data_IF_955351769170
#
_entry.id   IF_955351769170
#
_cell.length_a   1.000
_cell.length_b   1.000
_cell.length_c   1.000
_cell.angle_alpha   90.00
_cell.angle_beta   90.00
_cell.angle_gamma   90.00
#
_symmetry.space_group_name_H-M   'P 1'
#
loop_
_entity.id
_entity.type
_entity.pdbx_description
1 polymer ?
#
# COMPACT_ATOMS: atom_id res chain seq x y z
N UNK A 1 -19.46 -9.60 -21.28
CA UNK A 1 -19.94 -7.90 -20.65
C UNK A 1 -19.17 -7.47 -20.18
N UNK A 2 -18.79 -5.95 -20.18
CA UNK A 2 -17.78 -5.27 -20.42
C UNK A 2 -17.37 -5.44 -18.96
N UNK A 3 -15.72 -5.74 -18.74
CA UNK A 3 -15.23 -5.64 -17.72
C UNK A 3 -14.47 -5.10 -17.20
N UNK A 4 -15.81 -3.93 -16.44
CA UNK A 4 -15.49 -2.52 -16.02
C UNK A 4 -15.62 -2.87 -14.27
N UNK A 5 -14.68 -1.50 -13.78
CA UNK A 5 -14.58 -1.59 -12.70
C UNK A 5 -14.12 -0.05 -11.94
N UNK A 6 -14.90 0.35 -11.25
CA UNK A 6 -14.42 1.97 -10.64
C UNK A 6 -13.28 1.85 -9.29
N UNK A 7 -12.01 1.92 -9.90
CA UNK A 7 -11.13 2.53 -8.69
C UNK A 7 -10.84 3.93 -8.23
N UNK A 8 -9.93 3.70 -7.02
CA UNK A 8 -9.79 4.80 -6.04
C UNK A 8 -8.20 4.70 -5.77
N UNK A 9 -7.31 5.85 -5.77
CA UNK A 9 -6.10 6.60 -5.17
C UNK A 9 -6.80 7.31 -4.17
N UNK A 10 -5.98 7.51 -2.84
CA UNK A 10 -6.77 8.43 -2.07
C UNK A 10 -4.65 8.51 -1.39
N UNK A 11 -5.18 10.47 -1.63
CA UNK A 11 -3.71 10.73 -1.35
C UNK A 11 -3.84 11.58 -0.23
N UNK A 12 -3.46 10.91 0.89
CA UNK A 12 -3.75 10.92 2.14
C UNK A 12 -2.25 11.24 3.98
N UNK A 13 -2.45 11.30 4.17
CA UNK A 13 -1.55 11.35 5.79
C UNK A 13 -2.14 10.80 6.66
N UNK A 14 -1.22 10.51 7.35
CA UNK A 14 -0.99 9.67 8.70
C UNK A 14 -1.29 10.44 9.87
N UNK A 15 -2.45 10.69 10.54
CA UNK A 15 -3.13 10.76 11.59
C UNK A 15 -2.15 10.92 12.94
N UNK A 16 -2.20 11.68 13.93
CA UNK A 16 -1.85 11.73 15.21
C UNK A 16 -1.95 10.80 15.87
N UNK A 17 -2.83 9.74 15.99
CA UNK A 17 -3.08 8.91 16.77
C UNK A 17 -3.76 7.77 15.68
N UNK A 18 -3.77 6.19 15.37
CA UNK A 18 -4.24 4.84 15.08
C UNK A 18 -5.66 5.24 14.98
N UNK A 19 -6.55 5.39 15.67
CA UNK A 19 -7.45 5.63 15.96
C UNK A 19 -8.07 7.08 15.22
N UNK A 20 -7.27 8.30 14.88
CA UNK A 20 -7.93 8.92 14.06
C UNK A 20 -7.56 9.15 12.83
N UNK A 21 -6.64 7.93 12.31
CA UNK A 21 -6.37 8.07 11.04
C UNK A 21 -7.40 6.39 10.71
N UNK A 22 -7.80 5.88 11.07
CA UNK A 22 -8.61 4.30 10.64
C UNK A 22 -10.06 5.78 10.82
N UNK A 23 -10.29 6.45 11.62
CA UNK A 23 -11.14 7.08 11.36
C UNK A 23 -11.53 8.17 10.17
N UNK A 24 -9.86 8.47 9.76
CA UNK A 24 -10.12 9.01 8.49
C UNK A 24 -10.29 8.27 7.10
N UNK A 25 -9.50 7.05 7.50
CA UNK A 25 -9.84 5.91 6.31
C UNK A 25 -11.12 5.54 6.11
N UNK A 26 -11.81 5.22 7.29
CA UNK A 26 -13.10 4.94 7.15
C UNK A 26 -14.43 5.96 6.16
N UNK A 27 -13.90 6.96 6.78
CA UNK A 27 -14.47 8.42 6.20
C UNK A 27 -14.30 8.88 4.39
N UNK A 28 -12.90 8.29 4.46
CA UNK A 28 -12.75 8.53 2.79
C UNK A 28 -13.28 7.16 1.87
N UNK A 29 -13.25 6.17 2.82
CA UNK A 29 -13.67 4.86 1.96
C UNK A 29 -15.41 4.74 1.71
N UNK A 30 -16.16 5.77 2.98
CA UNK A 30 -17.51 5.85 2.84
C UNK A 30 -17.79 6.90 1.44
N UNK A 31 -16.97 7.47 1.67
CA UNK A 31 -16.94 9.16 0.30
C UNK A 31 -16.57 8.37 -1.03
N UNK A 32 -15.60 7.31 -1.09
CA UNK A 32 -15.19 6.92 -1.98
C UNK A 32 -16.87 5.26 -2.56
N UNK A 33 -17.27 4.98 -1.49
CA UNK A 33 -18.13 4.03 -2.01
C UNK A 33 -19.95 4.57 -2.11
N UNK A 34 -19.85 5.96 -1.77
CA UNK A 34 -20.72 6.50 -2.24
C UNK A 34 -20.89 7.14 -4.13
N UNK A 35 -19.48 7.11 -4.44
CA UNK A 35 -19.75 7.39 -5.43
C UNK A 35 -19.24 5.81 -6.41
N UNK A 36 -19.85 5.04 -5.61
CA UNK A 36 -19.41 3.42 -6.79
C UNK A 36 -18.31 2.64 -6.99
N UNK A 37 -16.97 3.29 -5.81
CA UNK A 37 -15.94 2.82 -5.98
C UNK A 37 -16.04 1.59 -5.95
N UNK A 38 -15.16 0.63 -5.93
CA UNK A 38 -15.06 -0.61 -5.96
C UNK A 38 -13.94 -1.57 -4.65
N UNK A 39 -12.52 -0.58 -5.47
CA UNK A 39 -11.43 -0.80 -5.27
C UNK A 39 -10.96 0.37 -4.89
N UNK A 40 -10.42 0.93 -3.78
CA UNK A 40 -9.47 2.18 -3.01
C UNK A 40 -7.97 1.55 -2.22
N UNK A 41 -7.12 2.13 -2.81
CA UNK A 41 -6.07 2.68 -2.40
C UNK A 41 -5.39 3.38 -1.53
N UNK A 42 -4.88 3.29 -0.35
CA UNK A 42 -4.22 4.04 0.76
C UNK A 42 -2.86 3.94 0.41
N UNK A 43 -2.18 5.36 0.89
CA UNK A 43 -0.26 5.37 0.80
C UNK A 43 0.78 4.25 1.67
N UNK A 44 1.65 4.04 1.31
CA UNK A 44 2.73 3.08 1.97
C UNK A 44 2.46 3.83 3.42
N UNK A 45 2.43 3.49 4.57
CA UNK A 45 2.95 3.43 6.07
C UNK A 45 1.49 4.36 6.32
N UNK A 46 0.53 4.00 6.08
CA UNK A 46 -0.97 5.28 6.32
C UNK A 46 -0.77 4.84 7.55
N UNK A 47 -0.88 3.90 8.13
CA UNK A 47 -1.40 3.03 9.80
C UNK A 47 0.09 2.81 10.39
N UNK A 48 0.54 4.10 10.94
CA UNK A 48 1.40 3.46 11.91
C UNK A 48 2.88 4.65 11.49
N UNK A 49 2.56 5.61 10.25
CA UNK A 49 3.39 6.10 9.63
C UNK A 49 4.51 5.89 9.01
N UNK A 50 4.87 7.12 8.26
CA UNK A 50 6.22 6.60 7.46
C UNK A 50 7.63 7.74 7.94
N UNK A 51 8.53 7.35 8.54
CA UNK A 51 9.06 7.71 9.33
C UNK A 51 10.35 9.04 9.12
N UNK A 52 9.78 9.88 8.30
CA UNK A 52 10.03 10.57 7.37
C UNK A 52 11.26 11.65 8.14
N UNK A 53 12.06 11.93 7.65
CA UNK A 53 13.49 12.62 8.54
C UNK A 53 13.98 12.14 9.66
N UNK A 54 13.50 10.64 9.99
CA UNK A 54 14.00 10.13 11.68
C UNK A 54 15.36 9.66 10.84
N UNK A 55 16.91 9.54 12.20
CA UNK A 55 17.76 8.55 11.91
C UNK A 55 17.66 7.49 13.15
N UNK A 56 17.08 8.06 13.98
CA UNK A 56 16.90 6.91 15.36
C UNK A 56 18.02 7.40 15.71
N UNK A 57 18.29 8.15 16.24
CA UNK A 57 19.66 8.53 16.67
C UNK A 57 21.24 7.29 15.83
N UNK A 58 20.76 6.76 14.58
CA UNK A 58 22.01 6.42 14.11
C UNK A 58 23.15 6.73 13.38
N UNK A 59 24.28 6.20 13.58
CA UNK A 59 25.89 6.64 13.25
C UNK A 59 26.87 5.37 12.80
N UNK A 60 27.48 4.67 12.37
CA UNK A 60 28.27 3.88 11.91
C UNK A 60 29.03 3.69 13.26
N UNK A 61 28.33 2.23 13.80
CA UNK A 61 29.00 1.95 14.97
C UNK A 61 28.49 2.27 16.16
N UNK A 62 27.24 3.16 16.61
CA UNK A 62 27.02 4.02 16.86
C UNK A 62 25.34 3.87 17.32
N UNK A 63 24.70 4.24 18.48
CA UNK A 63 23.06 4.40 18.66
C UNK A 63 22.84 5.36 19.47
N UNK A 64 22.73 6.68 19.41
CA UNK A 64 22.39 7.45 20.88
C UNK A 64 20.86 7.24 21.59
N UNK A 65 20.87 7.43 22.63
CA UNK A 65 19.90 7.10 23.50
C UNK A 65 17.96 7.81 23.19
N UNK A 66 18.35 9.24 22.55
CA UNK A 66 17.21 9.45 22.20
C UNK A 66 16.58 8.79 20.58
N UNK A 67 17.71 8.20 20.14
CA UNK A 67 17.01 7.20 19.03
C UNK A 67 16.33 5.91 19.79
N UNK A 68 16.73 5.38 20.67
CA UNK A 68 16.04 4.47 21.28
C UNK A 68 14.58 5.15 21.72
N UNK A 69 14.30 6.13 22.14
CA UNK A 69 13.09 6.68 22.51
C UNK A 69 12.27 6.95 21.55
N UNK A 70 12.68 7.30 20.49
CA UNK A 70 12.13 7.74 18.89
C UNK A 70 11.99 6.40 18.43
N UNK A 71 12.62 5.21 18.45
CA UNK A 71 12.59 3.92 18.21
C UNK A 71 10.96 3.29 19.15
N UNK A 72 11.27 3.40 20.38
CA UNK A 72 9.67 3.24 21.26
C UNK A 72 8.42 3.77 20.81
N UNK A 73 8.26 4.90 20.71
CA UNK A 73 7.23 5.89 20.29
C UNK A 73 6.83 4.85 18.61
N UNK A 74 7.82 4.72 18.01
CA UNK A 74 7.72 4.56 16.45
C UNK A 74 7.22 2.78 16.67
N UNK A 75 7.53 1.99 17.55
CA UNK A 75 7.14 1.02 17.80
C UNK A 75 5.49 0.89 18.56
N UNK A 76 5.43 1.87 19.34
CA UNK A 76 3.91 1.93 19.59
C UNK A 76 2.88 2.47 18.85
N UNK A 77 3.18 3.39 17.92
CA UNK A 77 2.37 3.33 16.80
C UNK A 77 2.18 2.63 16.00
N UNK A 78 3.01 1.49 15.47
CA UNK A 78 3.07 0.63 14.66
C UNK A 78 1.98 -0.45 14.58
N UNK A 79 1.01 -0.88 13.88
CA UNK A 79 0.10 -1.55 13.85
C UNK A 79 0.07 -3.24 14.42
N UNK A 80 -0.18 -3.82 15.32
CA UNK A 80 0.04 -5.50 15.31
C UNK A 80 -1.48 -6.23 14.34
N UNK A 81 -1.22 -6.47 13.30
CA UNK A 81 -2.15 -7.78 12.68
C UNK A 81 -2.47 -8.93 12.95
N UNK A 82 -1.68 -9.31 14.25
CA UNK A 82 -1.70 -10.51 15.01
C UNK A 82 -1.07 -11.77 13.92
N UNK A 83 -0.12 -11.60 13.25
CA UNK A 83 0.70 -12.48 12.52
C UNK A 83 1.82 -12.46 13.26
N UNK A 84 2.95 -13.66 12.65
CA UNK A 84 4.41 -14.25 13.64
C UNK A 84 5.56 -13.30 12.96
N UNK A 85 6.61 -13.17 13.39
CA UNK A 85 7.70 -12.29 12.95
C UNK A 85 7.71 -12.64 11.54
N UNK A 86 7.74 -14.47 11.21
CA UNK A 86 7.96 -14.60 9.66
C UNK A 86 7.56 -14.95 8.97
N UNK A 87 6.03 -14.57 9.64
CA UNK A 87 4.50 -14.27 8.09
C UNK A 87 4.02 -15.79 8.45
N UNK A 88 3.26 -15.92 8.63
CA UNK A 88 2.25 -16.96 9.21
C UNK A 88 1.13 -17.81 7.65
N UNK A 89 1.24 -16.97 6.10
CA UNK A 89 0.63 -16.88 5.32
C UNK A 89 -0.97 -17.08 5.62
N UNK A 90 -1.40 -18.21 4.91
CA UNK A 90 -2.17 -18.46 4.92
C UNK A 90 -3.20 -19.01 6.32
N UNK A 91 -2.29 -19.61 7.02
CA UNK A 91 -2.56 -19.74 8.66
C UNK A 91 -3.19 -18.56 9.39
N UNK A 92 -2.64 -17.31 9.26
CA UNK A 92 -2.86 -15.48 9.55
C UNK A 92 -4.26 -15.39 8.58
N UNK A 93 -4.22 -15.40 7.57
CA UNK A 93 -5.21 -15.05 6.54
C UNK A 93 -6.45 -16.42 6.73
N UNK A 94 -6.43 -17.40 7.56
CA UNK A 94 -7.71 -18.09 7.69
C UNK A 94 -8.16 -18.43 9.04
N UNK A 95 -7.35 -17.60 10.12
CA UNK A 95 -7.59 -17.34 11.57
C UNK A 95 -6.98 -18.66 12.20
N UNK A 96 -6.40 -19.20 11.42
CA UNK A 96 -5.62 -20.78 12.18
C UNK A 96 -4.83 -20.47 13.32
N UNK A 97 -4.14 -19.09 13.38
CA UNK A 97 -3.48 -18.89 14.88
C UNK A 97 -4.25 -19.04 15.96
N UNK A 98 -3.31 -19.37 17.25
CA UNK A 98 -3.83 -19.19 18.42
C UNK A 98 -3.83 -18.45 18.83
N UNK A 99 -5.07 -17.65 19.43
CA UNK A 99 -5.68 -16.83 20.03
C UNK A 99 -4.81 -16.47 21.34
N UNK A 100 -4.21 -15.40 21.81
CA UNK A 100 -4.24 -14.55 22.77
C UNK A 100 -4.79 -15.35 24.04
N UNK A 101 -4.51 -15.92 25.32
CA UNK A 101 -5.19 -15.85 26.51
C UNK A 101 -6.48 -14.66 26.63
N UNK A 102 -8.22 -14.97 26.65
CA UNK A 102 -9.29 -13.63 26.75
C UNK A 102 -8.63 -12.56 25.86
N UNK A 103 -8.65 -12.87 24.63
CA UNK A 103 -8.62 -11.47 23.53
C UNK A 103 -9.60 -12.68 22.20
N UNK A 104 -10.06 -11.52 21.99
CA UNK A 104 -10.91 -12.03 20.98
C UNK A 104 -10.30 -11.73 19.87
N UNK A 105 -9.36 -11.16 19.60
CA UNK A 105 -8.47 -11.34 18.36
C UNK A 105 -7.18 -11.43 18.57
N UNK A 106 -6.51 -12.05 17.75
CA UNK A 106 -4.61 -11.96 17.95
C UNK A 106 -3.91 -10.61 18.02
N UNK A 107 -4.11 -9.40 17.27
CA UNK A 107 -3.70 -8.16 17.01
C UNK A 107 -4.52 -7.26 18.21
N UNK A 108 -4.34 -5.93 17.48
CA UNK A 108 -4.21 -4.56 18.11
C UNK A 108 -6.04 -4.40 17.80
N UNK A 109 -6.28 -4.88 16.40
CA UNK A 109 -7.85 -5.05 16.37
C UNK A 109 -7.65 -4.18 15.09
N UNK A 110 -6.76 -3.94 14.75
CA UNK A 110 -6.83 -2.62 13.11
C UNK A 110 -7.17 -3.86 11.75
N UNK A 111 -6.87 -4.91 12.03
CA UNK A 111 -7.41 -5.92 11.24
C UNK A 111 -8.61 -5.84 11.17
N UNK A 112 -9.15 -6.51 12.30
CA UNK A 112 -10.52 -6.30 12.88
C UNK A 112 -11.62 -4.84 11.93
N UNK A 113 -10.95 -3.94 12.26
CA UNK A 113 -11.47 -2.80 12.06
C UNK A 113 -10.83 -2.24 10.63
N UNK A 114 -10.26 -3.12 9.68
CA UNK A 114 -10.30 -2.82 8.29
C UNK A 114 -11.32 -3.49 7.33
N UNK A 115 -11.66 -4.59 8.01
CA UNK A 115 -12.66 -5.77 7.52
C UNK A 115 -14.04 -4.97 7.66
N UNK A 116 -14.08 -4.86 9.20
CA UNK A 116 -15.60 -4.43 9.29
C UNK A 116 -15.80 -3.15 7.79
N UNK A 117 -14.87 -1.92 7.86
CA UNK A 117 -15.44 -0.96 6.99
C UNK A 117 -15.52 -1.66 5.28
N UNK A 118 -14.15 -2.14 5.68
CA UNK A 118 -14.56 -2.67 4.02
C UNK A 118 -15.88 -3.93 3.64
N UNK A 119 -16.27 -4.03 4.42
CA UNK A 119 -17.78 -4.89 4.95
C UNK A 119 -19.06 -3.52 4.69
N UNK A 120 -18.78 -3.12 5.55
CA UNK A 120 -20.10 -1.64 5.56
C UNK A 120 -20.38 -1.04 3.71
N UNK A 121 -18.76 -1.32 3.81
CA UNK A 121 -19.17 0.20 2.67
C UNK A 121 -19.06 -0.73 1.38
N UNK A 122 -18.53 -2.06 0.84
CA UNK A 122 -18.33 -2.84 -0.03
C UNK A 122 -17.29 -2.96 -1.03
N UNK A 123 -16.50 -2.10 -0.07
CA UNK A 123 -15.57 -1.52 -1.33
C UNK A 123 -14.06 -2.30 -0.69
N UNK A 124 -13.51 -2.58 -1.63
CA UNK A 124 -12.20 -3.57 -1.19
C UNK A 124 -11.25 -2.26 -1.04
N UNK A 125 -10.70 -2.97 0.21
CA UNK A 125 -9.00 -1.59 0.38
C UNK A 125 -7.98 -2.62 0.51
N UNK A 126 -6.73 -1.28 0.09
CA UNK A 126 -5.87 -1.82 0.11
C UNK A 126 -4.95 -0.46 1.18
N UNK A 127 -4.30 -1.42 2.11
CA UNK A 127 -3.83 0.03 2.46
C UNK A 127 -2.51 -0.42 3.38
N UNK A 128 -1.78 0.27 3.20
CA UNK A 128 -0.04 0.45 3.45
C UNK A 128 -0.17 0.65 4.84
N UNK A 129 0.72 0.00 5.61
CA UNK A 129 0.54 -0.26 7.52
C UNK A 129 1.98 -0.48 7.52
N UNK A 130 2.61 0.07 8.85
CA UNK A 130 3.51 -0.02 9.48
C UNK A 130 3.52 -1.75 10.54
N UNK A 131 3.97 -2.39 10.05
CA UNK A 131 3.43 -3.81 10.94
C UNK A 131 4.23 -4.09 12.11
N UNK A 132 3.97 -4.29 13.53
CA UNK A 132 4.43 -4.90 14.56
C UNK A 132 4.55 -6.42 14.92
N UNK A 133 5.54 -7.09 13.97
CA UNK A 133 5.49 -8.22 15.15
C UNK A 133 6.50 -8.99 15.56
N UNK A 134 6.30 -9.53 17.00
CA UNK A 134 7.44 -9.80 17.41
C UNK A 134 8.24 -8.35 17.74
N UNK A 135 9.47 -8.19 17.72
CA UNK A 135 10.48 -7.06 17.84
C UNK A 135 10.51 -6.72 16.74
N UNK A 136 10.09 -6.71 15.43
CA UNK A 136 10.62 -6.42 14.44
C UNK A 136 9.25 -5.40 13.93
N UNK A 137 9.45 -4.46 13.11
CA UNK A 137 9.02 -3.34 12.37
C UNK A 137 8.81 -4.27 10.60
N UNK A 138 7.91 -3.95 10.29
CA UNK A 138 7.82 -3.99 8.76
C UNK A 138 6.95 -2.88 8.04
N UNK A 139 7.14 -2.56 6.94
CA UNK A 139 6.17 -1.42 5.70
C UNK A 139 5.78 -2.58 4.91
N UNK A 140 4.29 -2.85 5.20
CA UNK A 140 3.39 -3.82 4.56
C UNK A 140 2.36 -2.96 4.00
N UNK A 141 1.76 -4.13 3.29
CA UNK A 141 0.60 -3.58 2.45
C UNK A 141 -0.96 -4.57 3.08
N UNK A 142 -1.75 -4.45 3.05
CA UNK A 142 -2.52 -5.38 3.81
C UNK A 142 -3.97 -5.31 2.45
N UNK A 143 -4.40 -5.92 2.11
CA UNK A 143 -5.69 -6.65 1.62
C UNK A 143 -6.94 -6.95 1.81
N UNK A 144 -7.84 -6.17 1.54
CA UNK A 144 -9.35 -6.64 2.11
C UNK A 144 -10.44 -6.50 1.33
N UNK A 145 -11.19 -8.04 1.20
CA UNK A 145 -11.98 -8.08 0.26
C UNK A 145 -13.77 -7.93 1.77
N UNK A 146 -14.17 -7.18 0.34
CA UNK A 146 -15.63 -6.82 1.37
C UNK A 146 -16.61 -7.87 2.10
N UNK A 147 -16.21 -9.23 1.12
CA UNK A 147 -16.89 -10.41 1.15
C UNK A 147 -15.79 -11.30 2.23
N UNK A 148 -14.78 -11.38 2.45
CA UNK A 148 -14.19 -12.60 2.41
C UNK A 148 -13.07 -11.95 3.45
N UNK A 149 -13.03 -10.54 4.05
CA UNK A 149 -12.07 -9.52 4.56
C UNK A 149 -10.32 -9.84 4.41
N UNK A 150 -9.81 -10.16 5.26
CA UNK A 150 -8.21 -9.84 4.97
C UNK A 150 -8.08 -11.19 3.85
N UNK A 151 -7.40 -10.90 2.38
CA UNK A 151 -6.81 -12.12 1.73
C UNK A 151 -5.47 -11.98 1.41
N UNK A 152 -5.12 -11.06 2.15
CA UNK A 152 -3.54 -11.32 2.46
C UNK A 152 -3.15 -10.29 2.71
N UNK A 153 -1.51 -10.59 3.23
CA UNK A 153 -1.20 -8.78 3.31
C UNK A 153 0.19 -9.14 2.79
N UNK A 154 1.46 -8.27 2.25
CA UNK A 154 2.74 -8.44 1.87
C UNK A 154 3.90 -7.22 2.60
N UNK A 155 4.64 -7.84 2.92
CA UNK A 155 5.75 -7.54 3.87
C UNK A 155 6.85 -7.09 2.89
N UNK A 156 7.23 -5.74 2.67
CA UNK A 156 8.37 -4.93 2.08
C UNK A 156 9.93 -6.05 2.15
N UNK A 157 9.78 -6.42 0.70
CA UNK A 157 10.82 -7.56 0.35
C UNK A 157 12.31 -6.57 0.83
N UNK A 158 12.14 -5.40 -0.06
CA UNK A 158 13.48 -4.43 -0.01
C UNK A 158 13.52 -3.24 0.62
N UNK A 159 13.23 -2.89 1.84
CA UNK A 159 13.25 -1.30 2.34
C UNK A 159 14.61 -0.97 1.87
N UNK A 160 14.49 0.36 0.95
CA UNK A 160 15.70 1.24 0.57
C UNK A 160 16.15 2.25 1.54
N UNK A 161 17.44 2.29 1.13
CA UNK A 161 18.67 3.42 2.14
C UNK A 161 18.49 3.10 3.46
N UNK A 162 17.96 4.11 4.18
CA UNK A 162 17.94 4.15 5.54
C UNK A 162 16.90 3.40 6.28
N UNK A 163 15.66 3.51 5.24
CA UNK A 163 14.36 2.46 6.05
C UNK A 163 15.48 1.25 6.50
N UNK A 164 16.21 0.92 5.87
CA UNK A 164 16.98 -0.90 6.34
C UNK A 164 17.63 -0.54 8.04
N UNK A 165 17.51 0.77 8.23
CA UNK A 165 18.10 0.87 10.13
C UNK A 165 16.83 0.39 10.95
N UNK A 166 15.41 0.57 10.43
CA UNK A 166 14.29 0.66 11.45
C UNK A 166 13.80 -0.60 10.97
N UNK A 167 13.37 -0.72 9.26
CA UNK A 167 12.15 -1.71 8.65
C UNK A 167 13.30 -3.51 8.45
N UNK A 168 12.75 -4.48 9.30
CA UNK A 168 13.17 -5.52 8.85
C UNK A 168 12.69 -5.66 7.33
N UNK A 169 13.42 -7.21 6.93
CA UNK A 169 12.88 -7.54 5.25
C UNK A 169 12.00 -8.63 5.36
N UNK A 170 10.87 -8.40 4.51
CA UNK A 170 9.96 -9.49 4.18
C UNK A 170 10.04 -10.53 3.76
N UNK A 171 9.94 -11.63 4.20
CA UNK A 171 9.93 -13.05 3.24
C UNK A 171 9.23 -12.81 1.78
N UNK A 172 10.07 -13.00 0.93
CA UNK A 172 9.86 -12.84 -0.72
C UNK A 172 8.22 -13.92 -0.91
N UNK A 173 8.07 -15.16 -0.17
CA UNK A 173 6.79 -15.60 -0.24
C UNK A 173 5.51 -14.39 -0.22
N UNK A 174 5.46 -13.30 0.48
CA UNK A 174 4.78 -12.10 0.37
C UNK A 174 4.70 -11.60 -0.89
N UNK A 175 5.14 -11.65 -1.63
CA UNK A 175 5.00 -11.30 -3.18
C UNK A 175 3.91 -11.73 -3.63
N UNK A 176 3.39 -13.14 -3.28
CA UNK A 176 2.10 -13.54 -3.90
C UNK A 176 1.10 -12.45 -3.92
N UNK A 177 0.37 -12.46 -5.49
CA UNK A 177 -0.57 -12.24 -6.01
C UNK A 177 -1.78 -12.33 -4.89
N UNK A 178 -2.84 -11.71 -4.68
CA UNK A 178 -4.47 -12.86 -4.32
C UNK A 178 -5.20 -12.34 -5.42
N UNK A 179 -6.29 -13.12 -5.16
CA UNK A 179 -7.64 -13.09 -6.37
C UNK A 179 -8.57 -13.08 -5.74
N UNK A 180 -9.42 -11.87 -6.41
CA UNK A 180 -11.04 -11.83 -6.02
C UNK A 180 -11.86 -11.28 -6.86
N UNK A 181 -12.74 -11.45 -7.34
CA UNK A 181 -14.23 -11.21 -8.04
C UNK A 181 -14.97 -9.66 -7.41
N UNK A 182 -15.00 -9.13 -7.76
CA UNK A 182 -15.53 -7.47 -7.84
C UNK A 182 -16.31 -7.02 -8.92
N UNK A 183 -17.67 -6.94 -8.02
CA UNK A 183 -18.72 -6.24 -9.73
C UNK A 183 -18.71 -7.35 -10.51
N UNK A 184 -18.32 -8.74 -10.30
CA UNK A 184 -18.59 -9.44 -11.26
C UNK A 184 -17.20 -9.73 -12.33
N UNK A 185 -16.20 -9.09 -11.86
CA UNK A 185 -14.81 -8.89 -12.31
C UNK A 185 -13.69 -9.86 -11.81
N UNK A 186 -13.25 -10.46 -12.66
CA UNK A 186 -12.03 -11.47 -11.82
C UNK A 186 -10.83 -10.21 -11.66
N UNK A 187 -10.44 -10.19 -10.18
CA UNK A 187 -9.07 -9.45 -10.22
C UNK A 187 -8.02 -10.22 -9.77
N UNK A 188 -6.23 -10.05 -10.29
CA UNK A 188 -5.32 -10.84 -9.88
C UNK A 188 -4.18 -9.33 -9.36
N UNK A 189 -4.63 -9.68 -8.04
CA UNK A 189 -4.14 -7.82 -7.52
C UNK A 189 -2.66 -8.30 -6.63
N UNK A 190 -1.54 -7.57 -7.11
CA UNK A 190 -0.03 -7.94 -6.52
C UNK A 190 0.35 -6.53 -6.36
N UNK A 191 1.25 -5.72 -5.38
CA UNK A 191 1.81 -5.17 -4.68
C UNK A 191 3.19 -4.86 -4.66
N UNK A 192 4.00 -3.63 -5.49
CA UNK A 192 5.26 -3.18 -5.34
C UNK A 192 5.24 -1.95 -3.72
N UNK A 193 5.92 -2.02 -3.13
CA UNK A 193 5.97 -0.75 -2.41
C UNK A 193 6.99 0.06 -2.50
N UNK A 194 6.65 1.12 -2.74
CA UNK A 194 7.75 2.40 -3.13
C UNK A 194 8.93 2.05 -4.26
N UNK A 195 9.99 2.37 -3.48
CA UNK A 195 11.27 1.72 -4.52
C UNK A 195 11.37 0.46 -4.96
N UNK A 196 10.75 -0.73 -4.06
CA UNK A 196 10.79 -1.50 -4.66
C UNK A 196 10.44 -1.70 -6.57
N UNK A 197 9.75 -0.87 -6.54
CA UNK A 197 9.23 -0.40 -8.55
C UNK A 197 10.25 -0.20 -9.18
N UNK A 198 11.46 -0.01 -9.00
CA UNK A 198 12.45 0.36 -9.63
C UNK A 198 13.53 -0.95 -9.75
N UNK A 199 13.40 -2.19 -8.79
CA UNK A 199 13.69 -3.67 -8.96
C UNK A 199 13.02 -4.38 -10.16
N UNK A 200 13.71 -4.75 -10.92
CA UNK A 200 12.88 -5.77 -12.70
C UNK A 200 12.57 -7.03 -12.13
N UNK A 201 13.60 -7.59 -11.10
CA UNK A 201 12.95 -9.14 -11.16
C UNK A 201 12.03 -9.12 -9.99
N UNK A 202 11.77 -8.12 -9.25
CA UNK A 202 10.66 -8.31 -8.27
C UNK A 202 9.53 -7.87 -9.05
N UNK A 203 9.35 -7.12 -9.80
CA UNK A 203 8.24 -6.39 -10.70
C UNK A 203 8.12 -7.88 -11.81
N UNK A 204 9.48 -8.19 -12.55
CA UNK A 204 8.96 -9.81 -13.13
C UNK A 204 8.13 -10.65 -11.93
N UNK A 205 8.22 -10.88 -11.08
CA UNK A 205 7.89 -12.03 -9.95
C UNK A 205 6.29 -11.81 -10.17
N UNK A 206 5.89 -10.47 -9.85
CA UNK A 206 4.44 -9.63 -10.20
C UNK A 206 3.87 -10.34 -11.48
N UNK A 207 4.34 -9.94 -12.64
CA UNK A 207 3.69 -9.87 -14.01
C UNK A 207 3.87 -11.79 -14.28
N UNK A 208 4.51 -12.36 -13.62
CA UNK A 208 4.75 -13.51 -14.04
C UNK A 208 3.18 -14.54 -13.13
N UNK A 209 2.84 -13.77 -12.16
CA UNK A 209 1.32 -14.34 -11.79
C UNK A 209 0.17 -13.89 -12.41
N UNK A 210 0.13 -13.08 -13.69
CA UNK A 210 -0.63 -12.54 -14.23
C UNK A 210 -1.49 -11.56 -13.63
N UNK A 211 -0.67 -11.04 -12.95
CA UNK A 211 -1.38 -9.65 -12.37
C UNK A 211 -1.55 -8.42 -13.23
N UNK A 212 -3.15 -8.47 -12.90
CA UNK A 212 -3.69 -7.38 -13.78
C UNK A 212 -4.23 -6.33 -13.62
N UNK A 213 -4.04 -6.10 -12.05
CA UNK A 213 -3.93 -4.58 -10.92
C UNK A 213 -2.91 -5.00 -10.23
N UNK A 214 -1.62 -3.28 -10.59
CA UNK A 214 -0.84 -3.56 -9.68
C UNK A 214 -0.64 -2.60 -9.01
N UNK A 215 -0.80 -2.65 -7.97
CA UNK A 215 -0.67 -1.53 -6.72
C UNK A 215 1.02 -0.93 -6.19
N UNK A 216 0.84 0.11 -6.20
CA UNK A 216 1.97 1.24 -5.87
C UNK A 216 1.86 2.17 -5.06
N UNK A 217 1.37 1.75 -3.63
CA UNK A 217 1.78 1.93 -2.52
C UNK A 217 2.92 2.94 -2.03
N UNK A 218 3.31 4.34 -2.16
CA UNK A 218 4.36 4.87 -2.12
C UNK A 218 4.81 6.31 -0.97
N UNK A 219 5.58 6.44 -0.79
CA UNK A 219 5.94 8.09 -0.22
C UNK A 219 6.86 8.83 -0.92
N UNK A 220 7.18 8.43 -1.97
CA UNK A 220 8.06 9.29 -3.06
C UNK A 220 7.17 9.99 -4.02
N UNK A 221 7.45 11.09 -3.81
CA UNK A 221 7.06 12.78 -4.21
C UNK A 221 7.95 13.16 -5.43
N UNK A 222 9.13 12.63 -6.39
CA UNK A 222 10.06 12.61 -7.43
C UNK A 222 9.04 12.86 -8.21
N UNK A 223 9.76 13.68 -9.83
CA UNK A 223 9.07 13.49 -10.51
C UNK A 223 9.45 12.29 -11.67
N UNK A 224 10.20 11.84 -11.35
CA UNK A 224 11.14 10.40 -11.90
C UNK A 224 9.67 9.25 -11.35
N UNK A 225 8.71 9.44 -10.93
CA UNK A 225 7.49 8.24 -10.18
C UNK A 225 6.99 7.84 -11.20
N UNK A 226 5.91 9.43 -12.26
CA UNK A 226 5.01 8.84 -12.92
C UNK A 226 5.39 8.11 -13.97
N UNK A 227 6.70 8.37 -14.59
CA UNK A 227 7.55 7.81 -15.84
C UNK A 227 7.92 6.40 -15.64
N UNK A 228 7.91 5.77 -14.21
CA UNK A 228 8.34 4.61 -13.86
C UNK A 228 7.05 3.93 -13.99
N UNK A 229 5.82 4.39 -12.89
CA UNK A 229 4.46 4.13 -13.27
C UNK A 229 3.97 3.71 -14.61
N UNK A 230 3.88 4.51 -15.75
CA UNK A 230 3.73 4.36 -17.29
C UNK A 230 4.67 3.22 -17.67
N UNK A 231 6.05 3.20 -16.98
CA UNK A 231 6.85 2.24 -17.48
C UNK A 231 5.99 0.46 -16.87
N UNK A 232 6.12 0.56 -15.66
CA UNK A 232 5.88 -0.75 -15.24
C UNK A 232 4.39 -1.52 -15.87
N UNK A 233 3.57 -0.27 -16.15
CA UNK A 233 2.18 -0.33 -16.52
C UNK A 233 2.36 -0.86 -17.89
N UNK A 234 2.86 -0.32 -18.95
CA UNK A 234 3.40 -0.77 -19.99
C UNK A 234 4.31 -2.17 -20.42
N UNK A 235 4.96 -2.34 -19.24
CA UNK A 235 5.82 -3.90 -19.30
C UNK A 235 4.66 -5.33 -19.18
N UNK A 236 4.08 -5.14 -18.16
CA UNK A 236 2.88 -5.72 -17.03
C UNK A 236 1.78 -6.12 -17.95
N UNK A 237 1.46 -5.28 -18.78
CA UNK A 237 -0.09 -5.16 -19.25
C UNK A 237 -0.89 -5.14 -18.37
N UNK A 238 -0.40 -4.34 -17.47
CA UNK A 238 -1.57 -4.39 -16.09
C UNK A 238 -1.88 -2.73 -15.82
N UNK A 239 -3.04 -2.41 -15.40
CA UNK A 239 -3.14 -1.28 -14.46
C UNK A 239 -2.79 -1.05 -13.14
N UNK A 240 -2.08 0.10 -13.39
CA UNK A 240 -1.07 0.78 -11.69
C UNK A 240 -1.97 1.82 -11.57
N UNK A 241 -2.33 1.51 -9.67
CA UNK A 241 -2.68 2.44 -9.17
C UNK A 241 -1.41 2.57 -8.40
N UNK A 242 -1.16 4.37 -7.99
CA UNK A 242 -0.23 4.52 -7.22
C UNK A 242 -0.65 5.83 -6.25
N UNK A 243 -0.72 5.54 -4.84
CA UNK A 243 -1.47 5.97 -3.60
C UNK A 243 0.20 6.56 -3.33
N UNK A 244 0.44 7.89 -2.99
CA UNK A 244 1.26 8.69 -2.03
C UNK A 244 0.73 9.36 -1.07
N UNK A 245 1.65 9.63 -0.23
CA UNK A 245 1.22 10.40 1.46
C UNK A 245 1.40 11.90 0.59
N UNK A 246 0.33 12.92 1.18
CA UNK A 246 0.74 14.18 1.41
C UNK A 246 0.92 15.20 2.49
N UNK A 247 1.88 14.91 3.18
CA UNK A 247 2.00 15.62 4.30
C UNK A 247 3.01 16.83 4.58
N UNK A 248 2.69 17.76 5.76
CA UNK A 248 3.17 19.42 5.52
C UNK A 248 4.13 18.68 6.96
N UNK A 249 5.29 19.68 7.23
CA UNK A 249 6.11 19.28 8.33
C UNK A 249 5.23 19.28 9.66
N UNK A 250 3.89 20.32 9.74
CA UNK A 250 3.48 20.05 11.32
C UNK A 250 2.61 19.53 11.27
N UNK A 251 2.45 18.34 10.35
CA UNK A 251 1.24 17.00 10.25
C UNK A 251 1.97 16.30 10.73
N UNK A 252 3.66 15.82 11.01
CA UNK A 252 4.00 14.95 10.96
C UNK A 252 3.65 14.70 12.90
N UNK A 253 3.69 13.46 13.22
CA UNK A 253 3.90 12.84 14.40
C UNK A 253 5.10 13.41 15.45
N UNK A 254 4.91 14.05 17.04
CA UNK A 254 5.49 14.82 17.66
C UNK A 254 7.01 14.08 17.19
N UNK A 255 6.89 12.57 17.90
CA UNK A 255 8.03 11.66 17.97
C UNK A 255 8.91 11.84 16.97
N UNK A 256 8.50 12.26 15.53
CA UNK A 256 9.68 12.42 14.24
C UNK A 256 10.24 13.98 14.45
N UNK A 257 9.06 14.73 14.74
CA UNK A 257 9.59 16.42 14.98
C UNK A 257 10.26 16.48 16.02
N UNK A 258 10.28 16.01 17.09
CA UNK A 258 11.10 16.08 18.68
C UNK A 258 12.20 16.21 18.88
N UNK A 259 13.14 15.74 17.78
CA UNK A 259 14.92 16.40 17.66
C UNK A 259 15.26 16.81 16.16
N UNK A 260 14.21 17.22 15.58
CA UNK A 260 14.61 17.93 14.24
C UNK A 260 15.31 19.44 14.58
N UNK A 261 16.87 19.15 14.08
CA UNK A 261 17.28 20.47 14.04
C UNK A 261 16.69 21.58 13.04
N UNK A 262 16.08 21.09 11.99
CA UNK A 262 15.49 21.68 11.23
C UNK A 262 14.63 23.00 10.72
N UNK A 263 15.44 24.36 10.51
CA UNK A 263 14.86 25.25 10.36
C UNK A 263 13.89 25.36 9.62
N UNK A 264 12.95 24.38 8.36
CA UNK A 264 12.40 24.47 8.04
C UNK A 264 10.57 25.04 8.51
N UNK A 265 10.08 26.08 7.58
CA UNK A 265 8.53 26.18 8.25
C UNK A 265 7.69 24.96 8.18
N UNK A 266 7.01 25.28 9.12
CA UNK A 266 5.99 24.11 9.73
C UNK A 266 5.00 23.94 8.16
N UNK A 267 4.63 24.61 7.39
CA UNK A 267 3.52 24.45 5.81
C UNK A 267 4.64 24.10 5.20
N UNK A 268 5.96 23.94 4.72
CA UNK A 268 6.54 22.89 4.08
C UNK A 268 5.97 21.51 3.71
N UNK A 269 5.66 21.21 2.27
CA UNK A 269 5.79 20.20 2.44
C UNK A 269 6.94 19.41 2.55
N UNK A 270 6.77 17.85 3.34
CA UNK A 270 8.02 17.05 3.68
C UNK A 270 7.64 15.74 2.40
N UNK A 271 6.45 15.36 1.72
CA UNK A 271 5.87 14.99 0.84
C UNK A 271 5.00 15.39 0.00
N UNK A 272 4.88 15.77 -1.08
CA UNK A 272 3.94 16.55 -2.03
C UNK A 272 3.05 16.13 -2.54
N UNK A 273 2.51 14.32 -2.61
CA UNK A 273 1.85 13.60 -3.17
C UNK A 273 2.19 13.47 -4.36
N UNK A 274 1.19 13.58 -5.58
CA UNK A 274 1.48 12.49 -6.66
C UNK A 274 1.38 11.27 -6.87
N UNK A 275 -0.06 11.27 -6.42
CA UNK A 275 -1.02 9.91 -6.31
C UNK A 275 -1.54 9.92 -8.15
N UNK A 276 -1.55 8.92 -8.87
CA UNK A 276 -2.23 8.43 -10.19
C UNK A 276 -2.48 6.87 -10.23
N UNK A 277 -3.07 7.18 -11.80
CA UNK A 277 -3.65 5.90 -12.05
C UNK A 277 -3.06 5.78 -13.76
N UNK A 278 -2.56 4.36 -13.98
CA UNK A 278 -2.47 4.35 -15.46
C UNK A 278 -2.28 3.43 -15.66
N UNK A 279 -2.75 3.51 -17.68
CA UNK A 279 -3.71 2.51 -18.12
C UNK A 279 -2.60 1.01 -18.34
N UNK A 280 -2.78 -0.04 -19.01
CA UNK A 280 -1.77 -1.10 -19.27
C UNK A 280 -0.88 -0.87 -20.65
N UNK A 281 -1.38 0.57 -21.45
CA UNK A 281 -0.51 0.84 -22.42
C UNK A 281 0.81 1.91 -22.15
N UNK A 282 0.53 2.16 -20.65
CA UNK A 282 1.32 3.63 -20.11
C UNK A 282 0.52 4.81 -19.97
N UNK A 283 -0.65 4.98 -20.50
CA UNK A 283 -1.27 6.24 -20.63
C UNK A 283 -2.09 6.86 -19.25
N UNK A 284 -1.77 7.63 -19.08
CA UNK A 284 -2.48 8.18 -17.75
C UNK A 284 -3.97 8.44 -17.76
N UNK A 285 -4.20 7.83 -17.03
CA UNK A 285 -5.86 7.68 -17.11
C UNK A 285 -6.45 9.10 -15.73
N UNK A 286 -5.43 9.62 -14.84
CA UNK A 286 -5.68 9.96 -14.02
C UNK A 286 -4.20 11.01 -13.74
N UNK A 287 -3.84 12.29 -13.69
CA UNK A 287 -2.93 13.06 -13.44
C UNK A 287 -2.43 12.74 -12.34
N UNK A 288 -1.01 13.16 -12.20
CA UNK A 288 -0.45 13.00 -10.66
C UNK A 288 -1.55 14.22 -9.59
N UNK A 289 -1.97 13.86 -8.50
CA UNK A 289 -2.06 15.02 -7.40
C UNK A 289 -1.22 15.27 -6.91
N UNK A 290 -1.18 17.05 -6.34
CA UNK A 290 -0.16 17.53 -5.87
C UNK A 290 -0.69 18.76 -4.46
N UNK A 291 -0.24 18.21 -3.97
CA UNK A 291 -0.03 19.40 -2.46
C UNK A 291 -1.79 19.48 -2.21
N UNK A 292 -2.48 18.43 -2.00
CA UNK A 292 -3.67 18.23 -1.45
C UNK A 292 -3.81 17.14 -0.86
N UNK A 293 -4.50 16.47 0.62
CA UNK A 293 -4.75 15.47 1.14
C UNK A 293 -6.14 15.43 1.68
N UNK A 294 -6.56 13.62 1.58
CA UNK A 294 -7.91 13.63 1.84
C UNK A 294 -8.33 14.69 3.49
N UNK A 295 -7.28 14.67 4.15
CA UNK A 295 -7.21 15.16 5.29
C UNK A 295 -7.11 16.78 5.67
N UNK A 296 -7.52 17.39 4.61
CA UNK A 296 -7.14 19.00 4.54
C UNK A 296 -8.98 19.57 4.37
N UNK A 297 -9.47 17.67 5.35
CA UNK A 297 -11.25 18.61 6.06
C UNK A 297 -11.37 19.58 6.68
N UNK A 298 -12.29 20.35 6.31
CA UNK A 298 -12.71 21.52 7.12
C UNK A 298 -13.65 20.54 8.11
N UNK A 299 -14.40 20.20 8.13
CA UNK A 299 -15.12 19.21 9.09
C UNK A 299 -14.82 18.03 8.80
N UNK A 300 -14.48 17.12 10.18
CA UNK A 300 -14.31 16.20 9.74
C UNK A 300 -15.54 14.82 9.91
N UNK A 301 -16.53 15.43 10.70
CA UNK A 301 -17.84 14.92 10.55
C UNK A 301 -18.81 14.96 9.29
N UNK A 302 -18.61 15.56 8.04
CA UNK A 302 -18.92 15.86 7.11
C UNK A 302 -18.17 14.35 5.99
N UNK A 303 -18.99 13.99 5.60
CA UNK A 303 -18.32 12.46 4.78
C UNK A 303 -18.27 12.84 3.04
N UNK A 304 -19.00 14.23 2.85
CA UNK A 304 -19.22 15.13 1.43
C UNK A 304 -18.16 16.13 1.55
N UNK A 305 -17.66 16.45 2.34
CA UNK A 305 -16.29 17.15 2.65
C UNK A 305 -15.07 17.77 1.08
N UNK A 306 -15.41 18.54 0.68
CA UNK A 306 -14.59 18.85 -0.39
C UNK A 306 -13.21 18.45 -1.05
N UNK A 307 -12.34 18.48 0.31
CA UNK A 307 -11.42 17.98 0.23
C UNK A 307 -10.93 16.88 -0.06
N UNK A 308 -12.10 15.97 0.68
CA UNK A 308 -11.76 14.16 0.16
C UNK A 308 -11.60 14.49 -1.35
N UNK A 309 -12.91 14.67 -1.75
CA UNK A 309 -12.97 14.75 -3.40
C UNK A 309 -12.02 15.30 -4.39
N UNK A 310 -11.05 16.22 -3.50
CA UNK A 310 -10.00 17.07 -4.11
C UNK A 310 -8.14 15.85 -4.00
N UNK A 311 -8.42 14.94 -2.87
CA UNK A 311 -7.45 14.43 -2.80
C UNK A 311 -7.79 12.99 -3.55
N UNK A 312 -8.50 12.67 -3.74
CA UNK A 312 -9.16 11.33 -4.35
C UNK A 312 -9.14 11.24 -5.72
N UNK A 313 -8.23 10.18 -6.69
CA UNK A 313 -8.55 10.33 -7.64
C UNK A 313 -9.63 8.92 -7.91
N UNK A 314 -10.46 9.02 -8.80
CA UNK A 314 -11.58 8.11 -9.18
C UNK A 314 -11.38 8.01 -10.69
N UNK A 315 -11.53 6.79 -10.91
CA UNK A 315 -11.58 6.29 -12.33
C UNK A 315 -11.93 4.90 -12.81
N UNK A 316 -12.99 5.18 -13.71
CA UNK A 316 -13.55 3.85 -14.48
C UNK A 316 -12.83 3.04 -14.93
N UNK A 317 -11.99 1.76 -15.04
CA UNK A 317 -11.45 1.04 -15.89
C UNK A 317 -11.80 -0.50 -16.76
N UNK A 318 -11.66 -0.64 -17.56
CA UNK A 318 -11.94 -1.78 -18.10
C UNK A 318 -10.86 -3.09 -18.38
N UNK A 319 -10.78 -3.79 -17.58
CA UNK A 319 -10.21 -4.43 -17.10
C UNK A 319 -9.34 -5.68 -18.62
N UNK A 320 -10.67 -5.98 -19.61
CA UNK A 320 -10.19 -6.27 -20.98
C UNK A 320 -9.17 -5.45 -21.82
N UNK A 321 -8.25 -4.08 -21.15
CA UNK A 321 -7.76 -3.40 -21.66
C UNK A 321 -6.36 -4.50 -21.65
N UNK A 322 -6.28 -5.03 -20.04
CA UNK A 322 -5.20 -5.83 -20.13
C UNK A 322 -4.87 -6.88 -21.58
N UNK A 323 -6.02 -7.63 -21.69
CA UNK A 323 -5.81 -8.57 -22.15
C UNK A 323 -5.78 -8.20 -23.67
N UNK A 324 -5.97 -6.89 -24.14
CA UNK A 324 -6.10 -6.02 -25.34
C UNK A 324 -4.57 -5.54 -25.94
N UNK A 325 -3.74 -5.21 -24.89
CA UNK A 325 -2.53 -4.77 -24.91
C UNK A 325 -1.28 -5.75 -25.30
N UNK A 326 -2.13 -6.87 -24.38
CA UNK A 326 -1.20 -8.65 -24.39
C UNK A 326 -0.77 -8.76 -26.01
N UNK A 327 -1.66 -8.37 -27.42
CA UNK A 327 -1.36 -8.30 -28.57
C UNK A 327 0.08 -7.80 -28.90
N UNK A 328 0.78 -6.47 -28.02
CA UNK A 328 2.29 -5.55 -28.44
C UNK A 328 3.25 -7.07 -27.61
N UNK A 329 3.06 -7.27 -26.41
CA UNK A 329 3.92 -7.29 -25.25
C UNK A 329 2.83 -8.46 -24.23
N UNK A 330 3.43 -9.72 -23.89
CA UNK A 330 3.29 -10.20 -22.53
C UNK A 330 3.98 -11.00 -21.69
N UNK A 331 4.83 -10.44 -21.16
CA UNK A 331 5.86 -10.77 -19.75
C UNK A 331 5.03 -11.50 -19.30
N UNK A 332 4.17 -11.75 -18.74
CA UNK A 332 3.35 -13.03 -18.09
C UNK A 332 3.19 -14.03 -19.19
N UNK A 333 3.67 -14.79 -20.36
CA UNK A 333 3.30 -15.22 -21.35
C UNK A 333 4.59 -15.82 -21.86
N UNK A 334 4.69 -16.03 -23.41
CA UNK A 334 5.83 -15.66 -24.19
C UNK A 334 7.01 -15.07 -24.59
N UNK A 335 6.40 -13.72 -23.88
CA UNK A 335 7.91 -12.84 -23.89
C UNK A 335 8.36 -12.95 -22.51
N UNK A 336 8.16 -13.59 -21.69
CA UNK A 336 8.80 -14.06 -20.37
C UNK A 336 9.95 -14.99 -20.71
N UNK A 337 9.94 -15.95 -21.60
CA UNK A 337 10.81 -16.84 -22.04
C UNK A 337 11.23 -18.02 -20.87
N UNK A 338 10.08 -18.33 -20.44
CA UNK A 338 10.51 -19.09 -19.87
C UNK A 338 11.22 -20.75 -19.97
N UNK A 339 11.42 -20.58 -21.42
CA UNK A 339 12.14 -21.50 -22.07
C UNK A 339 13.99 -20.84 -21.65
N UNK A 340 14.05 -19.81 -21.72
CA UNK A 340 15.36 -19.74 -21.96
C UNK A 340 15.84 -18.41 -20.57
N UNK A 341 15.21 -18.19 -19.73
CA UNK A 341 15.49 -17.68 -18.53
C UNK A 341 14.49 -18.04 -17.41
N UNK A 342 15.26 -18.32 -16.41
CA UNK A 342 14.43 -18.75 -14.78
C UNK A 342 14.51 -17.93 -14.06
N UNK A 343 13.23 -17.31 -14.02
CA UNK A 343 12.79 -16.48 -12.61
C UNK A 343 12.39 -17.88 -11.46
N UNK A 344 13.14 -17.68 -10.09
CA UNK A 344 12.59 -18.18 -8.52
C UNK A 344 12.55 -17.41 -8.08
N UNK A 345 11.68 -17.35 -6.95
CA UNK A 345 11.47 -16.96 -6.16
C UNK A 345 11.31 -17.52 -4.68
N UNK A 346 11.62 -17.52 -3.73
CA UNK A 346 12.32 -18.75 -2.27
C UNK A 346 10.41 -18.47 -1.91
N UNK A 347 9.83 -19.57 -2.01
CA UNK A 347 8.20 -19.77 -1.24
C UNK A 347 7.37 -19.22 -1.88
N UNK A 348 7.37 -19.12 -2.98
CA UNK A 348 6.45 -18.24 -4.49
C UNK A 348 6.75 -19.19 -5.60
N UNK A 349 4.88 -19.72 -6.07
CA UNK A 349 4.86 -20.46 -7.14
C UNK A 349 4.63 -19.34 -8.32
N UNK A 350 5.27 -19.10 -9.10
CA UNK A 350 5.10 -18.27 -10.54
C UNK A 350 4.30 -18.68 -11.27
N UNK A 351 4.19 -19.69 -11.31
CA UNK A 351 3.44 -20.79 -12.31
C UNK A 351 1.80 -19.86 -12.10
N UNK A 352 0.78 -18.74 -12.55
CA UNK A 352 -0.39 -18.77 -12.37
C UNK A 352 -1.12 -19.98 -12.49
N UNK A 353 -2.41 -20.10 -11.30
CA UNK A 353 -3.74 -20.79 -11.53
C UNK A 353 -4.00 -20.90 -12.64
N UNK A 354 -4.76 -21.86 -13.53
CA UNK A 354 -5.86 -21.53 -14.66
C UNK A 354 -6.82 -20.86 -14.13
N UNK A 355 -6.85 -19.57 -15.55
CA UNK A 355 -8.07 -18.59 -14.80
C UNK A 355 -9.67 -19.05 -15.06
#
# INVERSE_FOLDING_TARGET
MPQKLTVAVAQASTQSTLAATLAALERVTRHAAARGVHLILFPEAYLGGYPRTCDFGTAVGARGAHGRDQFLEYFHAAVDLGDTPTGAGDDWVNRRLPLPRGKEYRGDGTREALEKISRETGVFIVCGVIERAGGSLYCSAIYVDPRDGALGKRRKVMPTASERLIWAQGSPSTLKAVTTELNGVRLTIGAAICWENYMPMLRQSLYSQNVNLYLAPTADARDTWLPLMRTVAGEGRTFVLSANQCVRRRELPGWITANSQDKHNGDDYVCRGGSCIVGPLGEVLSDPIWEVSTDDVTDASDPNDPAIAAALSITEIDMEDCERGRLDLDVAGSYSRNDSFKLTVDGLDLNPPPL
#
